data_IF_539873813275
#
_entry.id   IF_539873813275
#
_cell.length_a   1.000
_cell.length_b   1.000
_cell.length_c   1.000
_cell.angle_alpha   90.00
_cell.angle_beta   90.00
_cell.angle_gamma   90.00
#
_symmetry.space_group_name_H-M   'P 1'
#
loop_
_entity.id
_entity.type
_entity.pdbx_description
1 polymer ?
#
# COMPACT_ATOMS: atom_id res chain seq x y z
N UNK A 1 18.71 -2.17 4.84
CA UNK A 1 18.61 -3.77 5.14
C UNK A 1 17.08 -4.45 3.89
N UNK A 2 17.20 -5.34 3.60
CA UNK A 2 16.17 -6.06 3.04
C UNK A 2 15.25 -6.37 4.83
N UNK A 3 13.44 -6.18 4.19
CA UNK A 3 12.61 -6.38 5.22
C UNK A 3 12.49 -7.58 5.23
N UNK A 4 12.28 -8.36 7.06
CA UNK A 4 12.47 -9.72 6.99
C UNK A 4 11.17 -10.26 6.06
N UNK A 5 10.48 -11.07 5.91
CA UNK A 5 8.96 -11.78 5.50
C UNK A 5 8.17 -11.26 6.91
N UNK A 6 6.97 -11.44 6.50
CA UNK A 6 6.14 -11.30 8.28
C UNK A 6 5.76 -12.68 8.49
N UNK A 7 5.52 -12.96 9.57
CA UNK A 7 5.23 -13.92 9.90
C UNK A 7 3.89 -13.99 10.52
N UNK A 8 2.96 -14.84 9.66
CA UNK A 8 1.67 -14.64 9.61
C UNK A 8 0.58 -16.03 10.69
N UNK A 9 1.79 -16.88 11.24
CA UNK A 9 1.31 -17.75 12.33
C UNK A 9 1.42 -16.54 13.91
N UNK A 10 1.72 -15.62 13.99
CA UNK A 10 1.40 -14.65 15.27
C UNK A 10 0.10 -13.90 14.39
N UNK A 11 -0.62 -13.80 13.51
CA UNK A 11 -1.97 -13.22 13.57
C UNK A 11 -2.93 -12.71 14.36
N UNK A 12 -3.12 -11.94 14.83
CA UNK A 12 -4.81 -11.81 15.76
C UNK A 12 -5.94 -10.93 15.17
N UNK A 13 -6.75 -11.20 15.06
CA UNK A 13 -7.95 -10.26 14.85
C UNK A 13 -8.23 -9.07 15.90
N UNK A 14 -8.79 -8.14 15.84
CA UNK A 14 -8.74 -7.42 16.87
C UNK A 14 -9.96 -6.22 16.63
N UNK A 15 -10.69 -5.95 17.46
CA UNK A 15 -11.62 -4.32 17.12
C UNK A 15 -11.16 -3.31 17.30
N UNK A 16 -11.46 -1.77 17.52
CA UNK A 16 -11.67 -1.04 17.67
C UNK A 16 -13.04 -0.30 17.91
N UNK A 17 -13.53 -0.20 19.73
CA UNK A 17 -14.89 -0.07 19.67
C UNK A 17 -14.99 1.63 20.61
N UNK A 18 -15.77 2.04 20.51
CA UNK A 18 -16.07 3.08 21.21
C UNK A 18 -16.54 2.73 23.04
N UNK A 19 -16.06 3.37 23.62
CA UNK A 19 -16.60 2.67 25.30
C UNK A 19 -17.89 2.74 25.48
N UNK A 20 -18.64 4.06 25.05
CA UNK A 20 -19.88 3.87 25.37
C UNK A 20 -20.82 3.50 23.94
N UNK A 21 -20.69 4.04 23.42
CA UNK A 21 -21.48 3.30 21.56
C UNK A 21 -20.76 2.02 21.15
N UNK A 22 -21.44 0.98 21.47
CA UNK A 22 -21.02 0.40 20.46
C UNK A 22 -21.48 -0.29 18.88
N UNK A 23 -21.96 0.68 18.60
CA UNK A 23 -22.49 0.93 17.27
C UNK A 23 -21.06 1.55 16.29
N UNK A 24 -20.17 2.07 17.19
CA UNK A 24 -19.04 2.25 16.34
C UNK A 24 -17.67 1.29 16.90
N UNK A 25 -17.57 0.36 15.72
CA UNK A 25 -16.80 -1.00 15.39
C UNK A 25 -16.12 -0.35 14.29
N UNK A 26 -15.00 -1.08 14.37
CA UNK A 26 -13.47 -1.41 13.35
C UNK A 26 -12.99 -3.01 13.10
N UNK A 27 -12.99 -3.69 12.24
CA UNK A 27 -11.86 -4.56 13.13
C UNK A 27 -11.40 -4.50 11.79
N UNK A 28 -10.10 -5.38 12.59
CA UNK A 28 -8.41 -5.36 12.18
C UNK A 28 -7.62 -6.70 12.18
N UNK A 29 -6.80 -7.14 11.48
CA UNK A 29 -5.72 -8.12 11.82
C UNK A 29 -4.29 -7.01 12.07
N UNK A 30 -3.58 -7.65 12.70
CA UNK A 30 -2.22 -8.04 12.79
C UNK A 30 -1.43 -9.18 13.35
N UNK A 31 -0.12 -8.92 13.22
CA UNK A 31 0.95 -9.56 13.28
C UNK A 31 1.61 -9.04 14.45
N UNK A 32 1.35 -7.86 14.69
CA UNK A 32 2.23 -7.30 16.09
C UNK A 32 1.14 -6.35 16.53
N UNK A 33 0.77 -6.41 18.06
CA UNK A 33 -0.68 -5.63 18.44
C UNK A 33 0.53 -4.61 19.17
N UNK A 34 1.21 -4.78 19.66
CA UNK A 34 1.76 -3.35 20.04
C UNK A 34 2.76 -2.29 19.29
N UNK A 35 3.22 -2.73 17.90
CA UNK A 35 3.14 -1.90 16.87
C UNK A 35 1.89 -1.26 16.14
N UNK A 36 0.87 -1.96 16.02
CA UNK A 36 -0.28 -1.41 15.38
C UNK A 36 -0.96 -0.72 16.49
N UNK A 37 -1.53 -0.89 17.73
CA UNK A 37 -2.27 0.07 18.51
C UNK A 37 -1.16 1.12 18.59
N UNK A 38 -0.09 1.85 18.77
CA UNK A 38 0.71 2.71 18.46
C UNK A 38 0.19 3.09 17.15
N UNK A 39 0.32 2.99 16.24
CA UNK A 39 0.04 3.36 14.84
C UNK A 39 -1.09 3.98 14.71
N UNK A 40 -2.32 3.24 15.30
CA UNK A 40 -4.12 3.82 15.26
C UNK A 40 -3.95 5.04 16.26
N UNK A 41 -2.90 4.84 17.47
CA UNK A 41 -3.28 6.37 18.20
C UNK A 41 -2.36 6.99 17.45
N UNK A 42 -1.75 7.53 16.86
CA UNK A 42 -0.35 7.96 16.10
C UNK A 42 -1.42 8.33 14.82
N UNK A 43 -2.08 7.79 14.13
CA UNK A 43 -2.52 8.37 13.13
C UNK A 43 -3.70 9.13 13.41
N UNK A 44 -4.71 8.88 14.48
CA UNK A 44 -5.70 9.52 14.96
C UNK A 44 -5.90 10.90 15.36
N UNK A 45 -4.10 11.14 16.17
CA UNK A 45 -3.88 12.24 16.65
C UNK A 45 -2.70 13.21 16.35
N UNK A 46 -2.33 12.97 14.81
CA UNK A 46 -1.37 13.42 14.07
C UNK A 46 -1.71 13.97 12.57
N UNK A 47 -1.62 15.06 12.60
CA UNK A 47 -2.01 15.56 11.15
C UNK A 47 -1.19 15.56 10.47
N UNK A 48 0.46 15.04 10.47
CA UNK A 48 1.50 14.76 9.82
C UNK A 48 1.56 13.26 9.32
N UNK A 49 0.57 12.55 9.91
CA UNK A 49 0.19 11.06 9.37
C UNK A 49 -0.47 10.79 8.12
N UNK A 50 0.75 10.30 7.49
CA UNK A 50 -0.73 9.82 5.80
C UNK A 50 -1.72 9.10 5.82
N UNK A 51 -2.11 8.82 6.96
CA UNK A 51 -3.39 7.83 7.79
C UNK A 51 -4.46 9.11 7.83
N UNK A 52 -4.17 10.02 8.71
CA UNK A 52 -4.72 11.18 9.72
C UNK A 52 -6.28 11.10 8.98
N UNK A 53 -6.58 10.99 7.34
CA UNK A 53 -7.82 11.72 6.81
C UNK A 53 -8.17 10.03 6.78
N UNK A 54 -8.05 8.96 6.95
CA UNK A 54 -8.90 7.84 7.15
C UNK A 54 -10.20 7.56 7.35
N UNK A 55 -11.05 7.13 7.05
CA UNK A 55 -12.28 7.59 7.38
C UNK A 55 -12.32 6.83 9.24
N UNK A 56 -11.75 6.01 9.19
CA UNK A 56 -11.57 5.43 10.90
C UNK A 56 -11.17 6.75 11.49
N UNK A 57 -10.17 7.26 11.06
CA UNK A 57 -9.41 8.51 12.16
C UNK A 57 -10.22 9.57 12.35
N UNK A 58 -11.20 9.83 11.32
CA UNK A 58 -12.08 11.25 11.14
C UNK A 58 -13.34 10.69 12.45
N UNK A 59 -13.75 9.55 12.66
CA UNK A 59 -14.62 9.03 13.16
C UNK A 59 -14.51 8.84 14.49
N UNK A 60 -13.03 8.32 14.74
CA UNK A 60 -12.32 8.54 16.27
C UNK A 60 -12.06 9.78 16.45
N UNK A 61 -11.37 11.06 15.70
CA UNK A 61 -11.43 12.48 16.64
C UNK A 61 -12.68 12.94 16.24
N UNK A 62 -14.11 12.77 15.56
CA UNK A 62 -15.44 13.10 15.67
C UNK A 62 -16.25 12.50 17.08
N UNK A 63 -15.73 11.40 17.13
CA UNK A 63 -16.59 10.74 18.98
C UNK A 63 -15.44 10.74 19.97
N UNK A 64 -14.66 12.16 19.72
CA UNK A 64 -14.23 12.34 21.06
C UNK A 64 -12.61 11.79 21.03
N UNK A 65 -11.84 11.41 20.24
CA UNK A 65 -10.50 10.98 20.01
C UNK A 65 -10.26 9.46 20.42
N UNK A 66 -9.00 9.34 20.09
CA UNK A 66 -8.36 7.80 20.69
C UNK A 66 -8.90 7.61 22.19
N UNK A 67 -8.67 8.20 22.77
CA UNK A 67 -9.20 7.97 24.80
C UNK A 67 -10.92 7.66 24.83
N UNK A 68 -11.69 7.65 23.97
CA UNK A 68 -12.80 6.64 23.76
C UNK A 68 -12.62 5.78 23.46
N UNK A 69 -11.82 5.00 22.88
CA UNK A 69 -12.03 4.10 22.24
C UNK A 69 -10.70 2.82 22.69
N UNK A 70 -11.19 1.61 22.96
CA UNK A 70 -10.51 0.30 23.15
C UNK A 70 -10.43 -0.31 21.90
N UNK A 71 -9.13 -0.67 21.75
CA UNK A 71 -8.34 -2.24 20.97
C UNK A 71 -8.34 -3.09 21.61
N UNK A 72 -9.33 -4.01 21.39
CA UNK A 72 -9.35 -5.26 21.73
C UNK A 72 -9.20 -6.91 21.16
N UNK A 73 -8.33 -7.63 21.52
CA UNK A 73 -8.42 -8.91 20.87
C UNK A 73 -9.61 -9.87 21.00
N UNK A 74 -9.85 -10.23 19.26
CA UNK A 74 -11.15 -10.58 19.72
C UNK A 74 -10.80 -12.46 19.47
N UNK A 75 -9.60 -12.63 18.65
CA UNK A 75 -9.59 -14.19 18.41
C UNK A 75 -7.69 -14.05 17.77
N UNK A 76 -6.80 -14.75 18.00
CA UNK A 76 -5.59 -15.43 17.85
C UNK A 76 -5.65 -16.34 16.44
N UNK A 77 -5.29 -15.75 15.56
CA UNK A 77 -5.80 -16.65 14.00
C UNK A 77 -4.35 -16.87 13.13
N UNK A 78 -3.60 -17.63 14.21
CA UNK A 78 -2.39 -18.26 13.41
C UNK A 78 -2.88 -18.37 11.90
N UNK A 79 -2.26 -18.27 10.75
CA UNK A 79 -2.23 -18.47 9.28
C UNK A 79 -1.33 -18.04 8.09
N UNK A 80 -1.71 -18.43 7.27
CA UNK A 80 -0.21 -18.93 6.09
C UNK A 80 0.35 -17.45 5.33
N UNK A 81 -0.61 -16.64 5.17
CA UNK A 81 -0.73 -16.09 4.26
C UNK A 81 -1.26 -14.56 4.71
N UNK A 82 -1.17 -13.39 4.25
CA UNK A 82 -2.24 -12.16 4.32
C UNK A 82 -3.78 -12.55 3.73
N UNK A 83 -4.05 -13.36 2.95
CA UNK A 83 -4.99 -13.44 2.31
C UNK A 83 -5.99 -14.10 3.31
N UNK A 84 -5.28 -15.47 3.96
CA UNK A 84 -6.30 -16.31 5.04
C UNK A 84 -6.45 -15.00 5.90
N UNK A 85 -5.86 -14.30 6.32
CA UNK A 85 -5.98 -13.06 7.49
C UNK A 85 -6.87 -11.83 7.34
N UNK A 86 -7.43 -11.80 5.81
CA UNK A 86 -8.20 -10.74 5.22
C UNK A 86 -9.33 -11.37 5.13
N UNK A 87 -9.55 -12.53 4.46
CA UNK A 87 -10.81 -13.57 4.75
C UNK A 87 -11.26 -13.44 6.17
N UNK A 88 -10.97 -13.64 7.23
CA UNK A 88 -11.36 -13.92 8.80
C UNK A 88 -11.84 -12.33 8.85
N UNK A 89 -10.80 -12.06 8.91
CA UNK A 89 -10.92 -10.11 8.93
C UNK A 89 -12.52 -9.38 8.57
N UNK A 90 -12.66 -9.92 6.77
CA UNK A 90 -14.01 -9.28 6.50
C UNK A 90 -15.09 -9.81 6.88
N UNK A 91 -14.82 -11.71 7.26
CA UNK A 91 -15.93 -12.33 7.77
C UNK A 91 -16.35 -11.70 9.26
N UNK A 92 -15.62 -11.45 10.06
CA UNK A 92 -15.54 -10.90 11.49
C UNK A 92 -16.28 -9.26 11.18
N UNK A 93 -15.78 -8.63 10.33
CA UNK A 93 -16.85 -7.46 9.96
C UNK A 93 -18.08 -7.32 9.41
N UNK A 94 -18.41 -8.27 9.38
CA UNK A 94 -19.99 -8.24 8.81
C UNK A 94 -20.73 -9.20 10.20
N UNK A 95 -20.13 -10.07 10.85
CA UNK A 95 -20.43 -10.83 11.81
C UNK A 95 -21.03 -9.41 12.64
N UNK A 96 -19.86 -8.68 13.02
CA UNK A 96 -19.49 -7.23 14.28
C UNK A 96 -20.28 -6.21 13.52
N UNK A 97 -21.22 -6.37 12.35
CA UNK A 97 -21.13 -4.63 11.63
C UNK A 97 -20.59 -3.43 11.40
N UNK A 98 -19.12 -3.82 11.55
CA UNK A 98 -17.67 -2.93 11.68
C UNK A 98 -18.52 -1.66 10.78
N UNK A 99 -18.88 -0.64 11.21
CA UNK A 99 -19.24 0.31 10.34
C UNK A 99 -18.31 1.33 10.36
N UNK A 100 -16.97 1.14 11.17
CA UNK A 100 -15.75 2.16 10.55
C UNK A 100 -15.45 1.82 9.69
N UNK A 101 -15.42 0.50 9.05
CA UNK A 101 -14.23 -0.36 8.32
C UNK A 101 -14.72 0.74 6.67
N UNK A 102 -13.80 0.90 5.55
CA UNK A 102 -14.04 1.72 4.35
C UNK A 102 -14.38 0.34 3.43
N UNK A 103 -13.73 -0.19 3.40
CA UNK A 103 -14.09 -1.31 2.38
C UNK A 103 -13.55 -3.14 3.33
N UNK A 104 -14.02 -3.86 2.12
CA UNK A 104 -13.72 -5.26 2.32
C UNK A 104 -12.43 -5.36 2.24
N UNK A 105 -12.53 -6.47 3.24
CA UNK A 105 -10.50 -6.90 3.49
C UNK A 105 -10.41 -7.83 2.28
N UNK A 106 -11.29 -8.41 2.38
CA UNK A 106 -10.92 -9.66 1.19
C UNK A 106 -12.21 -9.82 0.10
N UNK A 107 -11.75 -9.64 -1.41
CA UNK A 107 -12.21 -9.99 -2.16
C UNK A 107 -12.13 -10.86 -2.96
N UNK A 108 -13.00 -11.42 -3.23
CA UNK A 108 -12.65 -13.49 -3.91
C UNK A 108 -11.90 -12.63 -5.52
N UNK A 109 -11.48 -13.88 -6.07
CA UNK A 109 -10.64 -13.93 -7.30
C UNK A 109 -11.75 -13.11 -8.09
N UNK A 110 -13.04 -14.33 -8.09
CA UNK A 110 -13.76 -13.75 -9.14
C UNK A 110 -14.17 -11.99 -9.17
N UNK A 111 -14.41 -11.40 -8.01
CA UNK A 111 -15.00 -10.31 -8.07
C UNK A 111 -13.43 -9.20 -8.28
N UNK A 112 -12.48 -9.58 -8.06
CA UNK A 112 -11.37 -9.52 -8.30
C UNK A 112 -11.45 -9.39 -10.34
N UNK A 113 -11.55 -10.50 -11.10
CA UNK A 113 -11.09 -10.39 -12.34
C UNK A 113 -12.64 -9.48 -12.93
N UNK A 114 -13.56 -9.16 -12.34
CA UNK A 114 -14.61 -8.66 -12.83
C UNK A 114 -14.24 -7.21 -12.66
N UNK A 115 -13.78 -6.72 -11.61
CA UNK A 115 -13.32 -5.47 -11.18
C UNK A 115 -12.08 -5.17 -12.30
N UNK A 116 -11.44 -6.43 -12.42
CA UNK A 116 -9.99 -6.01 -13.10
C UNK A 116 -10.38 -5.45 -14.75
N UNK A 117 -11.34 -6.22 -15.26
CA UNK A 117 -12.19 -6.32 -16.65
C UNK A 117 -12.74 -5.20 -16.52
N UNK A 118 -13.57 -4.84 -15.68
CA UNK A 118 -14.19 -3.43 -15.98
C UNK A 118 -13.31 -2.10 -16.00
N UNK A 119 -12.20 -1.98 -15.40
CA UNK A 119 -11.33 -1.23 -14.99
C UNK A 119 -10.92 -0.96 -16.00
N UNK A 120 -10.07 -2.07 -16.60
CA UNK A 120 -9.12 -2.03 -18.04
C UNK A 120 -10.45 -1.83 -19.36
N UNK A 121 -11.68 -1.77 -19.42
CA UNK A 121 -12.60 -0.92 -19.98
C UNK A 121 -12.82 -0.16 -19.86
N UNK A 122 -12.77 0.87 -18.90
CA UNK A 122 -13.41 2.21 -18.40
C UNK A 122 -11.97 2.94 -18.80
N UNK A 123 -10.84 2.68 -18.16
CA UNK A 123 -9.70 3.07 -18.49
C UNK A 123 -8.98 2.93 -19.93
N UNK A 124 -9.31 2.36 -20.72
CA UNK A 124 -8.25 1.58 -21.75
C UNK A 124 -7.98 3.03 -22.74
N UNK A 125 -8.37 4.15 -22.96
CA UNK A 125 -7.38 5.20 -23.65
C UNK A 125 -6.45 5.73 -22.79
N UNK A 126 -6.63 5.98 -21.50
CA UNK A 126 -5.69 6.28 -20.71
C UNK A 126 -4.49 5.19 -20.02
N UNK A 127 -4.97 4.27 -20.17
CA UNK A 127 -3.69 2.71 -20.62
C UNK A 127 -3.16 2.86 -21.34
N UNK A 128 -3.63 2.96 -22.54
CA UNK A 128 -3.11 3.10 -23.69
C UNK A 128 -2.33 4.28 -24.44
N UNK A 129 -2.89 5.53 -24.00
CA UNK A 129 -1.57 6.39 -23.70
C UNK A 129 -0.61 6.65 -22.92
N UNK A 130 -0.82 6.10 -21.29
CA UNK A 130 0.64 5.88 -20.41
C UNK A 130 1.47 4.74 -21.05
N UNK A 131 0.91 4.01 -21.88
CA UNK A 131 1.77 2.68 -22.51
C UNK A 131 2.33 3.36 -23.25
N UNK A 132 1.93 4.29 -24.20
CA UNK A 132 2.73 4.98 -25.57
C UNK A 132 3.63 6.26 -25.25
N UNK A 133 3.69 7.01 -23.97
CA UNK A 133 3.89 7.69 -23.37
C UNK A 133 5.60 7.49 -22.97
N UNK A 134 5.03 6.25 -22.06
CA UNK A 134 6.30 4.91 -21.54
C UNK A 134 7.07 4.94 -22.67
N UNK A 135 6.91 4.06 -23.72
CA UNK A 135 7.78 3.70 -24.68
C UNK A 135 8.20 4.93 -25.48
N UNK A 136 7.96 5.62 -25.51
CA UNK A 136 8.37 7.15 -26.34
C UNK A 136 9.70 7.77 -25.37
N UNK A 137 9.48 7.71 -24.17
CA UNK A 137 10.72 8.24 -22.93
C UNK A 137 11.68 7.32 -22.79
N UNK A 138 11.30 5.63 -23.14
CA UNK A 138 12.32 4.52 -23.19
C UNK A 138 13.07 4.94 -24.27
N UNK A 139 12.83 4.78 -25.74
CA UNK A 139 13.42 4.93 -26.60
C UNK A 139 14.44 6.68 -26.90
N UNK A 140 13.43 7.79 -25.97
CA UNK A 140 14.23 8.40 -26.06
C UNK A 140 15.73 8.77 -25.00
N UNK A 141 15.34 7.66 -24.02
CA UNK A 141 16.62 7.61 -23.33
C UNK A 141 17.92 6.77 -23.71
N UNK A 142 17.11 5.63 -24.24
CA UNK A 142 18.08 4.55 -25.12
C UNK A 142 18.98 5.48 -26.47
N UNK A 143 18.35 6.25 -27.26
CA UNK A 143 19.05 7.25 -27.90
C UNK A 143 20.22 8.12 -27.26
N UNK A 144 19.67 8.47 -26.52
CA UNK A 144 20.26 9.57 -25.51
C UNK A 144 21.42 8.95 -25.54
N UNK A 145 21.22 7.83 -24.67
CA UNK A 145 22.74 6.93 -23.83
C UNK A 145 23.82 6.71 -25.74
N UNK A 146 23.05 6.11 -26.16
CA UNK A 146 23.85 5.82 -27.77
C UNK A 146 24.70 6.75 -28.50
N UNK A 147 24.06 8.78 -28.24
CA UNK A 147 24.43 9.30 -28.53
C UNK A 147 25.75 9.95 -27.73
N UNK A 148 25.65 9.30 -26.41
CA UNK A 148 26.65 9.87 -25.64
C UNK A 148 27.81 8.87 -25.46
N UNK A 149 28.04 7.52 -25.93
CA UNK A 149 28.69 6.88 -25.57
C UNK A 149 29.30 6.73 -26.95
N UNK A 150 29.00 7.29 -28.66
CA UNK A 150 29.31 7.77 -30.06
C UNK A 150 30.41 8.88 -29.36
N UNK A 151 30.04 10.43 -28.77
CA UNK A 151 30.72 11.05 -28.14
C UNK A 151 31.90 10.46 -27.80
N UNK A 152 31.59 10.05 -26.60
CA UNK A 152 32.68 9.94 -25.85
C UNK A 152 33.77 8.73 -26.82
N UNK A 153 33.51 7.82 -27.60
CA UNK A 153 34.44 7.21 -28.11
C UNK A 153 35.26 8.12 -29.50
N UNK A 154 34.50 8.84 -29.85
CA UNK A 154 35.20 9.91 -30.96
C UNK A 154 36.02 10.96 -29.85
N UNK A 155 35.72 11.39 -29.09
CA UNK A 155 36.72 12.30 -28.01
C UNK A 155 37.70 11.39 -27.59
N UNK A 156 37.90 10.11 -27.71
CA UNK A 156 39.15 9.07 -27.33
C UNK A 156 40.31 8.91 -28.13
N UNK A 157 39.50 8.22 -29.73
CA UNK A 157 40.15 8.07 -30.66
C UNK A 157 41.07 9.50 -31.14
N UNK A 158 40.60 10.94 -31.06
CA UNK A 158 41.42 12.31 -31.07
C UNK A 158 41.65 12.35 -29.99
N UNK A 159 41.86 12.05 -29.02
CA UNK A 159 43.10 12.28 -27.92
C UNK A 159 44.01 11.26 -28.19
N UNK A 160 43.99 9.91 -29.07
CA UNK A 160 45.11 9.12 -29.24
C UNK A 160 46.22 9.34 -30.18
N UNK A 161 45.41 10.17 -31.72
CA UNK A 161 45.84 10.67 -32.73
C UNK A 161 46.91 11.87 -32.06
N UNK A 162 46.15 12.47 -31.35
CA UNK A 162 46.77 14.26 -30.89
C UNK A 162 47.88 13.74 -30.13
N UNK A 163 48.10 12.42 -29.35
CA UNK A 163 49.33 12.17 -28.46
C UNK A 163 50.42 11.25 -29.47
N UNK A 164 50.01 10.67 -30.72
CA UNK A 164 50.92 10.20 -31.41
C UNK A 164 51.54 11.11 -32.41
N UNK A 165 51.34 12.65 -32.14
CA UNK A 165 51.65 13.42 -33.21
C UNK A 165 52.56 13.80 -32.54
N UNK A 166 52.70 13.93 -31.34
CA UNK A 166 53.81 14.46 -30.59
C UNK A 166 54.83 14.12 -29.41
N UNK A 167 55.18 12.77 -30.37
CA UNK A 167 56.20 11.97 -30.37
C UNK A 167 56.59 11.73 -31.67
#
# INVERSE_FOLDING_TARGET
MPKLPIDYSRTLIYKIEHIENESLVYVGHTTNWDKRKGQHKYSSNNEKSKEYNRKLYQMIRNSGGWINFKMIEIMKYPCNDKREAEKREDELMKELQANMNTYNSYITEDKRKDYLKEYRQVNKEKIKENYTNNKEKYQEKKSNTIKKIKTTKKNTTNNIEKKKMKN
#
